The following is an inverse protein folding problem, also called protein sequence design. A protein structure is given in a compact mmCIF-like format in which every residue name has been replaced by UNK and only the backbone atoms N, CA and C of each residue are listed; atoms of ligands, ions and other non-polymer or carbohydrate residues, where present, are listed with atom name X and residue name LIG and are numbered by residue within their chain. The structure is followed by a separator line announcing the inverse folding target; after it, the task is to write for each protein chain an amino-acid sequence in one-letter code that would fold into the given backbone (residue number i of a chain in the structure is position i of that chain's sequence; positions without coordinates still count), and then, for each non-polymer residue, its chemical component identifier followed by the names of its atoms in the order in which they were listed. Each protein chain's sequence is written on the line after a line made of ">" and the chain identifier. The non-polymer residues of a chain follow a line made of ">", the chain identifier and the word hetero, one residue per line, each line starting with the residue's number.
data_IF_789053693041
#
_entry.id   IF_789053693041
#
_cell.length_a   1.000
_cell.length_b   1.000
_cell.length_c   1.000
_cell.angle_alpha   90.00
_cell.angle_beta   90.00
_cell.angle_gamma   90.00
#
_symmetry.space_group_name_H-M   'P 1'
#
loop_
_entity.id
_entity.type
_entity.pdbx_description
1 polymer ?
#
# COMPACT_ATOMS: atom_id res chain seq x y z
N UNK A 1 38.38 -26.23 34.95
CA UNK A 1 37.00 -25.74 34.95
C UNK A 1 36.75 -25.20 33.46
N UNK A 2 36.10 -26.50 32.55
CA UNK A 2 35.37 -25.71 31.17
C UNK A 2 34.67 -24.43 31.26
N UNK A 3 34.89 -23.40 31.49
CA UNK A 3 33.65 -22.21 30.91
C UNK A 3 32.74 -22.99 29.16
N UNK A 4 31.55 -23.30 29.53
CA UNK A 4 31.32 -23.67 28.61
C UNK A 4 30.41 -22.08 27.87
N UNK A 5 31.14 -21.85 26.70
CA UNK A 5 30.34 -20.43 26.14
C UNK A 5 29.26 -21.19 25.67
N UNK A 6 27.90 -20.53 25.93
CA UNK A 6 27.05 -21.36 25.21
C UNK A 6 26.96 -19.98 24.36
N UNK A 7 27.00 -19.72 22.93
CA UNK A 7 26.69 -18.80 21.89
C UNK A 7 25.24 -19.25 21.68
N UNK A 8 25.35 -17.96 22.38
CA UNK A 8 23.04 -18.29 21.75
C UNK A 8 23.19 -17.13 20.50
N UNK A 9 23.48 -18.30 19.10
CA UNK A 9 23.11 -17.75 17.93
C UNK A 9 21.48 -16.96 18.17
N UNK A 10 21.71 -15.76 18.40
CA UNK A 10 20.24 -15.33 18.30
C UNK A 10 20.03 -15.90 16.56
N UNK A 11 18.57 -16.41 15.78
CA UNK A 11 18.45 -16.32 14.83
C UNK A 11 17.86 -15.16 14.52
N UNK A 12 18.17 -13.76 13.95
CA UNK A 12 17.65 -12.54 13.77
C UNK A 12 16.79 -13.08 12.97
N UNK A 13 15.44 -13.46 13.16
CA UNK A 13 14.37 -13.56 11.91
C UNK A 13 14.33 -12.12 11.69
N UNK A 14 14.83 -11.70 10.66
CA UNK A 14 15.00 -10.39 10.02
C UNK A 14 13.07 -10.65 9.27
N UNK A 15 12.18 -10.58 9.60
CA UNK A 15 11.16 -9.90 9.03
C UNK A 15 11.82 -9.18 7.86
N UNK A 16 11.22 -9.24 6.47
CA UNK A 16 11.23 -8.32 5.49
C UNK A 16 11.48 -7.45 5.87
N UNK A 17 12.33 -6.45 6.51
CA UNK A 17 11.89 -4.62 6.41
C UNK A 17 11.55 -3.88 5.84
N UNK A 18 11.62 -4.56 4.10
CA UNK A 18 11.07 -3.62 3.30
C UNK A 18 9.57 -4.28 3.15
N UNK A 19 9.30 -5.14 3.24
CA UNK A 19 7.15 -5.29 3.81
C UNK A 19 6.97 -4.26 4.76
N UNK A 20 7.55 -3.98 5.93
CA UNK A 20 7.16 -3.61 6.98
C UNK A 20 7.19 -1.95 6.63
N UNK A 21 8.17 -1.45 5.74
CA UNK A 21 7.85 -0.31 5.34
C UNK A 21 7.05 0.10 4.39
N UNK A 22 6.77 -0.43 3.32
CA UNK A 22 6.07 -0.69 2.26
C UNK A 22 4.78 -0.49 2.78
N UNK A 23 4.21 -1.32 3.55
CA UNK A 23 2.84 -1.51 4.35
C UNK A 23 2.84 -0.55 4.95
N UNK A 24 3.85 0.51 5.94
CA UNK A 24 3.88 1.52 6.64
C UNK A 24 3.32 2.85 5.62
N UNK A 25 3.98 2.65 4.43
CA UNK A 25 3.93 4.24 3.90
C UNK A 25 2.48 3.90 3.19
N UNK A 26 2.40 3.45 2.43
CA UNK A 26 1.05 2.47 2.07
C UNK A 26 -0.08 3.07 2.41
N UNK A 27 -0.20 3.00 3.71
CA UNK A 27 -1.32 3.03 5.10
C UNK A 27 -1.13 4.49 5.43
N UNK A 28 0.00 4.88 5.07
CA UNK A 28 0.09 6.31 5.48
C UNK A 28 -0.43 7.22 3.95
N UNK A 29 -0.23 6.98 3.11
CA UNK A 29 -0.92 7.31 2.13
C UNK A 29 -2.59 7.51 2.01
N UNK A 30 -3.34 6.13 2.66
CA UNK A 30 -4.90 5.80 2.52
C UNK A 30 -4.84 7.06 4.05
N UNK A 31 -4.53 7.18 5.24
CA UNK A 31 -4.85 7.53 5.76
C UNK A 31 -4.54 9.31 6.06
N UNK A 32 -3.85 9.60 4.92
CA UNK A 32 -3.66 10.68 4.46
C UNK A 32 -5.22 11.05 3.59
N UNK A 33 -5.04 10.49 2.84
CA UNK A 33 -6.16 10.56 1.66
C UNK A 33 -7.87 10.55 2.65
N UNK A 34 -7.78 9.85 3.74
CA UNK A 34 -9.20 10.13 4.45
C UNK A 34 -8.71 11.61 5.00
N UNK A 35 -7.55 11.53 5.85
CA UNK A 35 -8.12 13.04 6.07
C UNK A 35 -7.95 14.67 5.31
N UNK A 36 -7.03 14.14 4.33
CA UNK A 36 -7.00 15.61 3.19
C UNK A 36 -7.27 15.25 1.61
N UNK A 37 -8.32 14.17 1.39
CA UNK A 37 -7.85 13.85 -0.10
C UNK A 37 -7.39 13.59 -0.73
N UNK A 38 -7.22 12.80 -1.97
CA UNK A 38 -6.56 12.37 -3.06
C UNK A 38 -5.39 12.89 -3.35
N UNK A 39 -5.25 14.04 -2.98
CA UNK A 39 -3.45 14.76 -3.36
C UNK A 39 -2.85 14.70 -2.37
N UNK A 40 -3.27 14.99 -0.97
CA UNK A 40 -2.38 14.33 0.20
C UNK A 40 -1.69 12.66 -0.24
N UNK A 41 -2.60 11.76 -0.50
CA UNK A 41 -2.66 10.18 -0.80
C UNK A 41 -0.74 10.53 -1.88
N UNK A 42 -1.36 11.22 -3.14
CA UNK A 42 -0.53 11.39 -3.58
C UNK A 42 0.84 11.95 -3.67
N UNK A 43 0.71 12.94 -2.87
CA UNK A 43 2.38 13.51 -2.05
C UNK A 43 2.43 12.55 -1.08
N UNK A 44 2.38 11.95 -0.42
CA UNK A 44 2.50 10.73 0.75
C UNK A 44 3.41 9.77 0.04
N UNK A 45 2.95 9.41 -0.97
CA UNK A 45 3.53 7.62 -1.60
C UNK A 45 4.32 8.48 -2.89
N UNK A 46 4.55 9.87 -3.12
CA UNK A 46 5.20 10.00 -4.39
C UNK A 46 5.85 11.44 -4.47
N UNK A 47 6.25 12.07 -3.45
CA UNK A 47 6.67 13.43 -2.80
C UNK A 47 5.79 14.49 -3.58
N UNK A 48 6.70 15.69 -3.10
CA UNK A 48 6.17 16.71 -4.30
C UNK A 48 6.58 17.55 -5.35
N UNK A 49 8.03 15.95 -5.57
CA UNK A 49 8.33 16.44 -6.98
C UNK A 49 8.59 15.22 -8.06
N UNK A 50 7.18 14.79 -7.98
CA UNK A 50 7.31 13.85 -9.17
C UNK A 50 5.89 14.64 -10.00
N UNK A 51 5.98 15.30 -10.93
CA UNK A 51 5.30 16.36 -11.59
C UNK A 51 4.73 15.38 -13.00
N UNK A 52 5.63 14.58 -13.41
CA UNK A 52 4.79 14.39 -14.79
C UNK A 52 3.95 13.11 -14.91
N UNK A 53 3.27 12.38 -13.52
CA UNK A 53 2.43 11.48 -13.79
C UNK A 53 1.35 11.28 -12.93
N UNK A 54 1.44 12.96 -11.81
CA UNK A 54 0.31 12.85 -11.13
C UNK A 54 -0.76 13.77 -11.00
N UNK A 55 -0.85 14.58 -12.15
CA UNK A 55 -1.92 15.58 -12.80
C UNK A 55 -3.33 14.69 -13.22
N UNK A 56 -2.82 13.52 -14.01
CA UNK A 56 -3.78 12.74 -14.45
C UNK A 56 -4.59 11.55 -13.28
N UNK A 57 -3.34 11.22 -12.60
CA UNK A 57 -4.08 10.37 -11.70
C UNK A 57 -4.59 11.23 -10.57
N UNK A 58 -4.34 12.15 -9.94
CA UNK A 58 -5.22 13.34 -9.09
C UNK A 58 -6.25 13.65 -9.67
N UNK A 59 -6.35 13.97 -10.75
CA UNK A 59 -7.83 13.81 -11.57
C UNK A 59 -8.85 12.77 -11.83
N UNK A 60 -8.34 11.83 -11.90
CA UNK A 60 -9.09 10.98 -11.60
C UNK A 60 -9.97 9.95 -10.48
N UNK A 61 -8.50 10.46 -9.28
CA UNK A 61 -8.97 9.92 -7.87
C UNK A 61 -9.55 11.15 -7.37
N UNK A 62 -9.79 11.76 -7.55
CA UNK A 62 -10.70 13.59 -6.98
C UNK A 62 -12.13 13.17 -7.94
N UNK A 63 -12.50 13.00 -9.40
CA UNK A 63 -13.58 12.47 -9.82
C UNK A 63 -14.06 11.31 -9.28
N UNK A 64 -13.36 9.99 -9.00
CA UNK A 64 -13.83 9.20 -8.49
C UNK A 64 -14.80 9.17 -6.85
N UNK A 65 -13.75 10.22 -6.12
CA UNK A 65 -14.05 11.00 -5.01
C UNK A 65 -15.03 11.49 -4.49
N UNK A 66 -15.46 12.64 -5.67
CA UNK A 66 -16.74 13.47 -5.78
C UNK A 66 -17.97 12.57 -5.95
N UNK A 67 -17.64 11.46 -6.72
CA UNK A 67 -19.34 10.64 -7.15
C UNK A 67 -18.93 9.53 -5.91
N UNK A 68 -18.05 9.03 -5.22
CA UNK A 68 -18.41 8.13 -3.73
C UNK A 68 -18.85 8.86 -2.64
N UNK A 69 -18.71 10.15 -2.61
CA UNK A 69 -19.04 10.81 -1.20
C UNK A 69 -18.09 10.83 -0.44
N UNK A 70 -17.87 10.79 1.26
CA UNK A 70 -16.80 11.11 1.86
C UNK A 70 -16.38 9.72 2.35
N UNK A 71 -15.56 9.77 2.53
CA UNK A 71 -14.79 8.54 3.35
C UNK A 71 -14.81 7.99 4.54
N UNK A 72 -15.20 6.81 5.08
CA UNK A 72 -15.67 6.30 5.70
C UNK A 72 -14.81 5.93 7.16
N UNK A 73 -14.08 5.33 6.30
CA UNK A 73 -12.74 3.71 6.57
C UNK A 73 -11.63 3.25 5.67
N UNK A 74 -10.06 3.32 5.98
CA UNK A 74 -9.50 2.50 5.42
C UNK A 74 -9.26 1.28 5.70
N UNK A 75 -8.64 0.42 5.14
CA UNK A 75 -8.41 -0.56 5.19
C UNK A 75 -6.90 -0.96 4.68
N UNK A 76 -6.40 -1.99 5.07
CA UNK A 76 -4.44 -2.48 3.84
C UNK A 76 -4.59 -3.95 4.70
N UNK A 77 -4.73 -4.81 3.37
CA UNK A 77 -4.32 -5.92 3.60
C UNK A 77 -2.95 -6.38 3.69
N UNK A 78 -2.88 -7.87 3.56
CA UNK A 78 -1.14 -8.27 3.81
C UNK A 78 -0.59 -7.88 2.96
N UNK A 79 0.72 -7.35 2.93
CA UNK A 79 1.63 -7.51 1.69
C UNK A 79 2.35 -8.44 1.20
N UNK A 80 2.39 -8.60 -0.22
CA UNK A 80 2.67 -9.73 -0.83
C UNK A 80 3.85 -9.67 -1.89
N UNK A 81 5.21 -10.54 -1.58
CA UNK A 81 5.96 -10.30 -1.89
C UNK A 81 6.33 -10.74 -3.50
N UNK A 82 6.68 -9.96 -4.29
CA UNK A 82 6.55 -10.27 -5.97
C UNK A 82 7.98 -10.14 -6.11
N UNK A 83 8.61 -11.51 -5.82
CA UNK A 83 10.43 -11.23 -5.97
C UNK A 83 11.18 -10.82 -4.56
N UNK A 84 11.81 -10.65 -4.64
CA UNK A 84 13.14 -9.89 -3.57
C UNK A 84 13.19 -8.61 -3.33
N UNK A 85 12.61 -7.72 -4.51
CA UNK A 85 12.59 -6.71 -4.39
C UNK A 85 11.46 -5.50 -4.45
N UNK A 86 10.41 -6.46 -4.83
CA UNK A 86 8.85 -5.74 -5.26
C UNK A 86 7.73 -6.61 -3.94
N UNK A 87 7.21 -5.21 -3.29
CA UNK A 87 6.10 -5.65 -2.32
C UNK A 87 4.68 -5.03 -3.08
N UNK A 88 3.87 -5.87 -3.46
CA UNK A 88 2.74 -5.86 -3.64
C UNK A 88 1.60 -5.20 -2.37
N UNK A 89 0.77 -4.11 -2.74
CA UNK A 89 0.07 -4.10 -1.44
C UNK A 89 -1.53 -4.12 -2.21
N UNK A 90 -2.18 -4.34 -1.40
CA UNK A 90 -3.72 -4.09 -1.24
C UNK A 90 -4.16 -3.38 -0.27
N UNK A 91 -5.50 -2.22 -0.66
CA UNK A 91 -6.19 -1.92 0.38
C UNK A 91 -7.33 -1.27 -0.14
N UNK A 92 -8.06 -0.77 0.95
CA UNK A 92 -9.59 -0.32 0.40
C UNK A 92 -10.22 1.14 1.11
N UNK A 93 -10.34 1.76 0.53
CA UNK A 93 -11.31 3.29 0.77
C UNK A 93 -12.71 2.86 1.64
N UNK A 94 -13.23 3.27 1.79
CA UNK A 94 -14.83 3.26 2.36
C UNK A 94 -15.25 4.15 2.16
N UNK A 95 -15.84 4.42 0.82
CA UNK A 95 -16.86 5.81 0.61
C UNK A 95 -18.03 5.33 1.06
N UNK A 96 -19.06 6.73 1.81
CA UNK A 96 -20.32 6.74 1.73
C UNK A 96 -20.90 5.49 0.98
N UNK A 97 -20.80 5.66 -0.43
CA UNK A 97 -21.50 5.42 -1.70
C UNK A 97 -21.14 3.89 -2.01
N UNK A 98 -19.70 3.40 -1.70
CA UNK A 98 -19.13 2.32 -2.32
C UNK A 98 -17.92 2.52 -1.50
N UNK A 99 -17.30 1.19 -1.51
CA UNK A 99 -15.49 0.93 -1.69
C UNK A 99 -14.81 0.97 -2.99
N UNK A 100 -13.56 2.02 -2.69
CA UNK A 100 -12.83 1.76 -4.31
C UNK A 100 -11.48 0.80 -3.67
N UNK A 101 -10.96 -0.29 -4.31
CA UNK A 101 -9.88 -1.15 -4.20
C UNK A 101 -8.77 -0.30 -4.64
N UNK A 102 -7.56 -0.46 -3.76
CA UNK A 102 -6.25 -0.34 -4.40
C UNK A 102 -5.45 -1.26 -4.42
N UNK A 103 -4.47 -1.44 -5.80
CA UNK A 103 -3.24 -2.05 -5.33
C UNK A 103 -2.22 -0.86 -5.47
N UNK A 104 -0.85 -1.60 -5.03
CA UNK A 104 0.01 -0.42 -5.27
C UNK A 104 1.55 -1.69 -5.20
N UNK A 105 2.47 -1.24 -6.00
CA UNK A 105 3.53 -2.15 -5.96
C UNK A 105 4.83 -0.99 -5.43
N UNK A 106 5.81 -1.68 -4.30
CA UNK A 106 6.32 -0.72 -4.16
C UNK A 106 8.11 -1.84 -4.11
N UNK A 107 9.14 -0.97 -5.09
CA UNK A 107 10.13 -1.06 -5.64
C UNK A 107 11.07 -0.82 -4.00
N UNK A 108 12.08 -1.65 -3.94
CA UNK A 108 13.18 -1.38 -3.02
C UNK A 108 14.88 -1.39 -3.86
N UNK A 109 15.37 -0.15 -3.60
CA UNK A 109 16.64 -0.61 -3.98
C UNK A 109 17.92 0.05 -3.49
N UNK A 110 18.78 -0.68 -2.82
CA UNK A 110 19.38 -0.14 -2.01
C UNK A 110 19.76 1.41 -1.24
N UNK A 111 18.65 0.80 -0.18
CA UNK A 111 18.05 1.71 1.01
C UNK A 111 16.86 2.37 0.46
N UNK A 112 16.69 2.74 -0.25
CA UNK A 112 15.56 3.48 -1.26
C UNK A 112 14.89 3.17 -1.56
N UNK A 113 12.75 3.35 -1.46
CA UNK A 113 12.00 2.75 -1.64
C UNK A 113 11.03 3.77 -2.12
N UNK A 114 9.91 2.97 -3.42
CA UNK A 114 9.02 3.93 -3.92
C UNK A 114 8.09 3.01 -4.81
N UNK A 115 6.64 3.66 -4.78
CA UNK A 115 5.64 3.49 -5.36
C UNK A 115 6.04 3.39 -6.88
N UNK A 116 6.19 2.39 -7.54
CA UNK A 116 6.04 2.09 -9.25
C UNK A 116 4.76 1.83 -10.03
N UNK A 117 3.89 1.66 -8.94
CA UNK A 117 2.44 1.26 -9.80
C UNK A 117 1.52 1.45 -8.96
N UNK A 118 0.53 1.74 -9.28
CA UNK A 118 -0.68 1.99 -8.80
C UNK A 118 -1.75 2.12 -9.40
N UNK A 119 -2.80 0.80 -9.58
CA UNK A 119 -4.25 0.68 -9.68
C UNK A 119 -5.83 1.09 -8.57
N UNK A 120 -6.48 1.09 -9.42
CA UNK A 120 -7.73 1.24 -8.21
C UNK A 120 -9.03 1.45 -9.42
N UNK A 121 -9.90 0.61 -8.25
CA UNK A 121 -11.07 0.11 -9.10
C UNK A 121 -12.64 -0.01 -8.03
N UNK A 122 -13.88 0.61 -8.61
CA UNK A 122 -14.41 -0.13 -7.46
C UNK A 122 -15.13 -1.23 -8.03
N UNK A 123 -14.44 -2.02 -8.75
CA UNK A 123 -14.41 -3.54 -8.57
C UNK A 123 -13.26 -4.60 -7.99
N UNK A 124 -13.72 -5.25 -6.68
CA UNK A 124 -12.92 -6.05 -6.41
C UNK A 124 -12.01 -6.89 -7.32
N UNK A 125 -12.48 -7.55 -8.42
CA UNK A 125 -12.40 -8.29 -9.47
C UNK A 125 -10.99 -7.85 -9.95
N UNK A 126 -11.12 -6.32 -10.35
CA UNK A 126 -9.92 -5.90 -11.14
C UNK A 126 -8.26 -5.73 -10.06
N UNK A 127 -9.00 -5.73 -9.29
CA UNK A 127 -7.80 -5.37 -8.32
C UNK A 127 -7.14 -6.42 -7.06
N UNK A 128 -7.73 -7.79 -6.67
CA UNK A 128 -7.59 -8.19 -5.62
C UNK A 128 -7.19 -9.56 -6.46
N UNK A 129 -6.50 -10.91 -6.18
CA UNK A 129 -6.10 -11.37 -6.98
C UNK A 129 -7.69 -12.75 -6.31
N UNK A 130 -7.76 -13.38 -7.10
CA UNK A 130 -8.95 -14.52 -7.33
C UNK A 130 -9.23 -15.22 -6.01
N UNK A 131 -8.03 -15.29 -5.68
CA UNK A 131 -7.92 -16.14 -4.45
C UNK A 131 -8.85 -15.55 -2.87
N UNK A 132 -8.42 -13.89 -3.09
CA UNK A 132 -9.23 -13.41 -2.22
C UNK A 132 -10.60 -13.33 -2.21
N UNK A 133 -11.33 -13.22 -3.57
CA UNK A 133 -12.65 -13.48 -3.69
C UNK A 133 -13.47 -14.19 -3.66
N UNK A 134 -12.50 -15.54 -3.10
CA UNK A 134 -13.24 -16.97 -3.03
C UNK A 134 -13.90 -16.86 -1.33
N UNK A 135 -13.00 -16.93 -0.64
CA UNK A 135 -13.46 -16.67 0.87
C UNK A 135 -14.33 -15.92 1.71
N UNK A 136 -15.30 -15.33 0.80
CA UNK A 136 -16.66 -14.43 1.20
C UNK A 136 -17.77 -15.97 1.43
N UNK A 137 -17.59 -16.88 1.91
CA UNK A 137 -18.69 -17.60 2.51
C UNK A 137 -19.32 -17.47 3.47
#
# INVERSE_FOLDING_TARGET
>A
MKKILFLLAALVFSAPIQASEASDKFRAGLLAFQANGPEALLNAWYGADNETKLPELRDRLAAISARLGPVVETEVFDPKPLGKRVTRLYGVIYFKKRPLWIRADYYTADGAGGFIALDFSTRPEEILPLEVGVTGK
#
